data_IF_375582686370
#
_entry.id   IF_375582686370
#
_cell.length_a   1.000
_cell.length_b   1.000
_cell.length_c   1.000
_cell.angle_alpha   90.00
_cell.angle_beta   90.00
_cell.angle_gamma   90.00
#
_symmetry.space_group_name_H-M   'P 1'
#
loop_
_entity.id
_entity.type
_entity.pdbx_description
1 polymer ?
#
# COMPACT_ATOMS: atom_id res chain seq x y z
N UNK A 1 70.17 -31.29 8.76
CA UNK A 1 69.33 -31.59 8.07
C UNK A 1 68.07 -32.03 8.78
N UNK A 2 67.76 -32.46 10.28
CA UNK A 2 66.51 -32.72 11.31
C UNK A 2 65.68 -31.45 11.61
N UNK A 3 66.71 -30.58 11.51
CA UNK A 3 66.31 -29.29 12.05
C UNK A 3 65.60 -28.63 10.90
N UNK A 4 66.28 -28.56 9.88
CA UNK A 4 65.59 -28.59 8.90
C UNK A 4 63.83 -28.69 8.69
N UNK A 5 63.93 -29.71 9.14
CA UNK A 5 62.90 -30.97 8.38
C UNK A 5 61.40 -30.24 9.83
N UNK A 6 61.78 -30.64 10.66
CA UNK A 6 61.13 -30.07 12.07
C UNK A 6 60.19 -28.67 11.93
N UNK A 7 61.57 -27.71 11.32
CA UNK A 7 60.77 -26.32 10.74
C UNK A 7 59.79 -26.46 9.64
N UNK A 8 60.29 -26.95 8.87
CA UNK A 8 59.21 -26.96 7.74
C UNK A 8 57.87 -27.57 7.87
N UNK A 9 58.06 -28.65 8.47
CA UNK A 9 56.55 -29.27 9.05
C UNK A 9 55.94 -28.38 10.03
N UNK A 10 56.70 -27.87 10.79
CA UNK A 10 55.74 -26.75 11.45
C UNK A 10 55.47 -25.65 10.66
N UNK A 11 55.83 -24.88 9.86
CA UNK A 11 55.44 -24.00 8.78
C UNK A 11 54.02 -24.19 8.47
N UNK A 12 54.00 -25.85 7.82
CA UNK A 12 53.06 -26.55 7.06
C UNK A 12 52.17 -27.10 7.64
N UNK A 13 51.80 -26.62 9.11
CA UNK A 13 50.73 -26.94 10.25
C UNK A 13 49.82 -25.67 10.40
N UNK A 14 51.42 -24.34 10.59
CA UNK A 14 50.55 -23.29 10.84
C UNK A 14 49.72 -22.33 9.44
N UNK A 15 50.37 -23.06 8.43
CA UNK A 15 49.54 -22.73 6.97
C UNK A 15 48.08 -23.40 6.55
N UNK A 16 47.81 -24.22 7.07
CA UNK A 16 46.72 -25.28 7.61
C UNK A 16 45.50 -24.84 8.17
N UNK A 17 45.76 -23.78 9.22
CA UNK A 17 44.96 -23.49 9.99
C UNK A 17 44.18 -22.23 9.21
N UNK A 18 44.25 -21.66 8.47
CA UNK A 18 43.38 -20.74 7.36
C UNK A 18 42.51 -20.61 6.41
N UNK A 19 41.86 -21.62 6.80
CA UNK A 19 40.26 -21.95 6.18
C UNK A 19 39.24 -20.93 6.19
N UNK A 20 38.82 -19.89 5.45
CA UNK A 20 37.73 -18.99 5.79
C UNK A 20 36.68 -19.33 6.33
N UNK A 21 35.88 -19.46 7.00
CA UNK A 21 34.60 -20.14 7.42
C UNK A 21 33.82 -19.30 6.88
N UNK A 22 33.84 -18.69 5.95
CA UNK A 22 32.85 -18.31 5.16
C UNK A 22 32.42 -19.05 3.93
N UNK A 23 31.60 -19.97 3.90
CA UNK A 23 30.58 -20.96 3.00
C UNK A 23 30.89 -19.78 1.36
N UNK A 24 30.72 -20.42 0.36
CA UNK A 24 30.45 -20.16 -1.06
C UNK A 24 29.39 -19.05 -1.41
N UNK A 25 28.47 -18.78 -0.40
CA UNK A 25 26.91 -17.83 -0.58
C UNK A 25 27.89 -16.54 0.76
N UNK A 26 28.52 -15.81 0.15
CA UNK A 26 28.96 -14.45 0.91
C UNK A 26 28.19 -13.48 0.71
N UNK A 27 27.09 -13.80 -0.34
CA UNK A 27 26.08 -12.39 -0.87
C UNK A 27 27.55 -11.32 -2.27
N UNK A 28 26.57 -10.78 -2.62
CA UNK A 28 27.14 -9.77 -3.26
C UNK A 28 27.76 -8.53 -2.45
N UNK A 29 29.35 -7.87 -2.69
CA UNK A 29 30.36 -7.42 -1.66
C UNK A 29 29.98 -5.79 -2.53
N UNK A 30 29.67 -5.03 -1.05
CA UNK A 30 29.30 -3.40 -1.44
C UNK A 30 28.12 -3.25 -1.62
N UNK A 31 26.64 -4.16 -1.02
CA UNK A 31 25.66 -3.59 -1.14
C UNK A 31 25.76 -2.77 -0.15
N UNK A 32 24.71 -1.62 -0.75
CA UNK A 32 24.49 -0.60 0.33
C UNK A 32 23.65 -0.70 1.72
N UNK A 33 24.22 -0.51 2.62
CA UNK A 33 22.96 -0.89 4.32
C UNK A 33 21.81 -0.52 3.67
N UNK A 34 20.89 -1.10 3.28
CA UNK A 34 19.29 -0.61 3.32
C UNK A 34 19.11 -0.40 4.60
N UNK A 35 18.42 0.74 4.57
CA UNK A 35 17.55 1.22 6.01
C UNK A 35 16.14 1.37 5.56
N UNK A 36 15.15 0.09 6.24
CA UNK A 36 13.72 0.37 5.41
C UNK A 36 13.57 2.07 5.89
N UNK A 37 13.38 2.84 4.61
CA UNK A 37 12.67 4.39 5.01
C UNK A 37 11.29 4.21 6.23
N UNK A 38 11.15 4.85 7.28
CA UNK A 38 10.22 5.09 7.76
C UNK A 38 9.05 5.74 7.05
N UNK A 39 7.80 5.17 7.14
CA UNK A 39 6.58 5.94 6.22
C UNK A 39 6.31 6.82 6.55
N UNK A 40 5.94 8.09 5.87
CA UNK A 40 5.65 8.89 6.56
C UNK A 40 4.43 9.07 7.49
N UNK A 41 4.56 9.68 8.51
CA UNK A 41 3.47 9.67 9.75
C UNK A 41 3.52 8.59 10.27
N UNK A 42 4.67 7.05 10.37
CA UNK A 42 4.86 5.89 11.32
C UNK A 42 5.96 6.32 12.04
N UNK A 43 6.13 5.48 13.18
CA UNK A 43 7.00 4.90 13.90
C UNK A 43 7.63 3.06 13.88
N UNK A 44 8.95 3.31 13.79
CA UNK A 44 8.87 1.68 13.76
C UNK A 44 8.72 1.42 15.44
N UNK A 45 8.49 0.00 15.57
CA UNK A 45 8.32 -0.50 16.41
C UNK A 45 9.24 -2.14 16.46
N UNK A 46 10.32 -1.87 17.19
CA UNK A 46 10.79 -2.76 16.94
C UNK A 46 10.19 -4.34 17.61
N UNK A 47 10.91 -5.49 17.30
CA UNK A 47 10.67 -6.63 17.90
C UNK A 47 10.51 -7.00 18.86
N UNK A 48 9.61 -7.78 19.95
CA UNK A 48 10.02 -8.40 21.26
C UNK A 48 8.80 -8.87 21.47
N UNK A 49 8.63 -8.92 23.39
CA UNK A 49 7.90 -10.03 24.21
C UNK A 49 7.31 -8.81 25.01
N UNK A 50 5.95 -8.66 25.60
CA UNK A 50 5.11 -8.26 26.17
C UNK A 50 4.59 -9.16 26.92
N UNK A 51 3.78 -8.60 28.20
CA UNK A 51 2.60 -9.19 28.87
C UNK A 51 1.44 -8.51 28.58
N UNK A 52 0.57 -8.80 27.74
CA UNK A 52 -0.82 -8.35 27.22
C UNK A 52 -2.17 -8.72 27.85
N UNK A 53 -2.49 -8.03 28.66
CA UNK A 53 -3.58 -8.05 29.46
C UNK A 53 -3.41 -7.31 30.58
N UNK A 54 -4.79 -7.43 31.52
CA UNK A 54 -4.47 -6.65 33.15
C UNK A 54 -3.43 -7.05 33.97
N UNK A 55 -2.72 -6.84 34.66
CA UNK A 55 -1.96 -7.01 35.72
C UNK A 55 -2.09 -7.01 37.47
N UNK A 56 -3.48 -5.98 37.37
CA UNK A 56 -3.88 -5.35 38.57
C UNK A 56 -5.80 -6.40 38.89
N UNK A 57 -5.78 -7.33 39.39
CA UNK A 57 -7.05 -7.76 40.07
C UNK A 57 -7.89 -6.09 40.82
N UNK A 58 -8.98 -5.79 40.57
CA UNK A 58 -9.67 -5.66 41.81
C UNK A 58 -11.46 -5.38 41.11
N UNK A 59 -11.55 -6.22 40.32
CA UNK A 59 -13.70 -6.34 40.24
C UNK A 59 -13.94 -7.87 40.22
N UNK A 60 -14.47 -8.90 41.43
CA UNK A 60 -15.00 -9.70 41.56
C UNK A 60 -16.09 -9.69 40.55
N UNK A 61 -16.16 -10.80 39.48
CA UNK A 61 -16.89 -10.87 38.16
C UNK A 61 -16.35 -9.92 37.10
N UNK A 62 -15.55 -9.50 36.79
CA UNK A 62 -15.40 -8.65 35.28
C UNK A 62 -14.42 -10.24 34.60
N UNK A 63 -15.16 -10.49 33.25
CA UNK A 63 -14.24 -11.30 32.41
C UNK A 63 -13.07 -11.17 31.94
N UNK A 64 -12.08 -10.59 33.13
CA UNK A 64 -11.22 -9.85 32.29
C UNK A 64 -9.93 -11.32 31.49
N UNK A 65 -9.06 -10.92 30.42
CA UNK A 65 -8.30 -11.14 29.86
C UNK A 65 -7.14 -11.69 30.32
N UNK A 66 -6.73 -12.81 30.70
CA UNK A 66 -5.31 -13.12 31.80
C UNK A 66 -4.46 -12.57 30.99
N UNK A 67 -3.36 -12.49 31.61
CA UNK A 67 -2.20 -11.95 31.24
C UNK A 67 -1.51 -12.37 30.53
N UNK A 68 -1.01 -12.46 29.60
CA UNK A 68 -0.64 -13.78 28.52
C UNK A 68 1.04 -12.60 27.78
N UNK A 69 2.13 -13.77 27.74
CA UNK A 69 3.40 -13.40 27.17
C UNK A 69 2.95 -13.31 25.96
N UNK A 70 2.97 -12.31 25.00
CA UNK A 70 3.22 -12.23 22.98
C UNK A 70 4.24 -11.62 23.17
N UNK A 71 4.77 -12.47 21.45
CA UNK A 71 5.81 -12.14 21.31
C UNK A 71 5.16 -11.53 19.81
N UNK A 72 5.91 -10.24 19.52
CA UNK A 72 5.09 -9.32 17.90
C UNK A 72 6.35 -8.97 17.60
N UNK A 73 6.43 -9.47 15.99
CA UNK A 73 7.21 -8.90 15.21
C UNK A 73 7.60 -7.50 14.81
N UNK A 74 8.99 -7.29 14.35
CA UNK A 74 8.83 -5.58 14.08
C UNK A 74 7.66 -5.37 13.02
N UNK A 75 7.21 -3.98 13.11
CA UNK A 75 6.87 -3.68 12.40
C UNK A 75 6.09 -1.91 12.54
N UNK A 76 5.24 -0.86 11.50
CA UNK A 76 5.14 0.12 11.97
C UNK A 76 3.91 0.68 12.39
N UNK A 77 3.88 1.67 13.38
CA UNK A 77 2.42 2.20 13.71
C UNK A 77 2.05 3.59 13.46
N UNK A 78 0.98 4.34 13.72
CA UNK A 78 0.79 5.53 13.26
C UNK A 78 1.41 6.03 14.44
N UNK A 79 2.26 7.16 14.22
CA UNK A 79 2.35 8.16 15.95
C UNK A 79 1.32 8.67 16.33
N UNK A 80 0.10 8.78 15.85
CA UNK A 80 -1.30 9.63 16.18
C UNK A 80 -2.27 9.18 15.90
N UNK A 81 -3.06 8.96 16.43
CA UNK A 81 -4.81 8.75 15.32
C UNK A 81 -5.16 10.03 14.53
N UNK A 82 -5.64 8.68 13.39
CA UNK A 82 -6.32 9.09 11.85
C UNK A 82 -7.09 10.56 11.90
N UNK A 83 -6.26 11.66 12.15
CA UNK A 83 -6.93 13.34 12.24
C UNK A 83 -8.29 12.84 11.08
N UNK A 84 -9.55 13.46 11.65
CA UNK A 84 -10.51 14.14 10.39
C UNK A 84 -10.29 14.85 9.15
N UNK A 85 -8.98 15.33 9.23
CA UNK A 85 -8.68 15.75 7.77
C UNK A 85 -8.34 14.92 6.84
N UNK A 86 -7.47 14.07 7.51
CA UNK A 86 -7.01 12.45 6.46
C UNK A 86 -8.03 12.01 6.54
N UNK A 87 -8.50 11.33 6.97
CA UNK A 87 -9.94 10.76 6.78
C UNK A 87 -11.00 11.65 6.06
N UNK A 88 -10.97 13.00 5.24
CA UNK A 88 -11.91 13.36 4.53
C UNK A 88 -10.89 13.09 3.04
N UNK A 89 -9.61 13.45 3.19
CA UNK A 89 -8.48 12.89 2.00
C UNK A 89 -8.94 11.34 1.32
N UNK A 90 -9.15 10.91 2.43
CA UNK A 90 -9.34 9.26 2.35
C UNK A 90 -10.75 8.94 1.19
N UNK A 91 -11.64 9.57 1.96
CA UNK A 91 -12.94 9.68 1.90
C UNK A 91 -13.18 10.68 0.11
N UNK A 92 -12.74 11.45 0.11
CA UNK A 92 -12.45 12.25 -1.27
C UNK A 92 -12.05 11.38 -2.26
N UNK A 93 -10.90 11.09 -2.40
CA UNK A 93 -10.18 9.74 -3.13
C UNK A 93 -11.15 8.85 -3.11
N UNK A 94 -12.14 7.88 -2.47
CA UNK A 94 -12.47 7.10 -2.81
C UNK A 94 -14.18 7.35 -3.82
N UNK A 95 -14.49 8.48 -2.85
CA UNK A 95 -15.63 9.18 -4.21
C UNK A 95 -15.33 9.96 -5.19
N UNK A 96 -13.86 10.10 -5.67
CA UNK A 96 -13.40 10.62 -6.76
C UNK A 96 -12.86 9.18 -7.77
N UNK A 97 -12.42 8.14 -6.83
CA UNK A 97 -12.83 7.01 -7.97
C UNK A 97 -13.57 6.44 -8.35
N UNK A 98 -14.79 6.29 -7.49
CA UNK A 98 -16.30 5.75 -7.59
C UNK A 98 -16.72 6.81 -9.04
N UNK A 99 -16.67 7.74 -8.78
CA UNK A 99 -17.08 8.87 -10.41
C UNK A 99 -16.46 8.63 -11.08
N UNK A 100 -15.42 8.64 -11.34
CA UNK A 100 -14.70 8.37 -12.24
C UNK A 100 -14.87 7.25 -13.05
N UNK A 101 -15.16 5.71 -12.20
CA UNK A 101 -15.49 4.98 -12.48
C UNK A 101 -16.61 4.58 -13.56
N UNK A 102 -17.56 4.98 -12.84
CA UNK A 102 -18.91 5.45 -13.31
C UNK A 102 -19.06 6.08 -14.47
N UNK A 103 -18.29 7.54 -14.52
CA UNK A 103 -18.36 8.29 -15.68
C UNK A 103 -17.12 7.14 -16.79
N UNK A 104 -16.86 6.93 -17.08
CA UNK A 104 -15.44 5.50 -17.58
C UNK A 104 -16.99 4.54 -18.40
N UNK A 105 -17.56 4.25 -17.42
CA UNK A 105 -19.06 3.13 -17.80
C UNK A 105 -20.21 3.72 -18.55
N UNK A 106 -20.09 4.94 -18.19
CA UNK A 106 -21.08 5.98 -18.99
C UNK A 106 -20.49 6.86 -20.29
N UNK A 107 -19.61 6.07 -20.82
CA UNK A 107 -18.60 6.65 -22.16
C UNK A 107 -18.95 8.01 -21.99
N UNK A 108 -18.65 8.70 -21.02
CA UNK A 108 -18.25 10.49 -20.72
C UNK A 108 -16.69 10.67 -21.47
N UNK A 109 -17.23 11.65 -22.76
CA UNK A 109 -15.78 12.24 -23.24
C UNK A 109 -14.87 12.82 -21.55
N UNK A 110 -13.91 12.88 -22.72
CA UNK A 110 -12.57 12.86 -21.61
C UNK A 110 -12.73 11.61 -20.57
N UNK A 111 -13.71 11.18 -19.55
CA UNK A 111 -13.96 10.04 -18.83
C UNK A 111 -13.38 8.63 -19.13
N UNK A 112 -13.32 8.51 -20.40
CA UNK A 112 -12.40 7.26 -20.81
C UNK A 112 -11.86 6.43 -20.02
N UNK A 113 -11.93 5.33 -20.15
CA UNK A 113 -10.55 3.89 -19.91
C UNK A 113 -9.48 4.33 -20.44
N UNK A 114 -8.40 4.58 -19.95
CA UNK A 114 -6.89 4.54 -21.04
C UNK A 114 -7.02 3.12 -21.06
N UNK A 115 -6.67 2.80 -22.84
CA UNK A 115 -6.69 1.51 -23.09
C UNK A 115 -5.21 1.46 -23.73
N UNK A 116 -4.08 0.77 -23.23
CA UNK A 116 -3.00 0.49 -23.84
C UNK A 116 -2.60 0.22 -25.07
N UNK A 117 -3.58 -0.40 -25.69
CA UNK A 117 -3.53 -0.56 -27.30
C UNK A 117 -3.93 0.03 -27.97
N UNK A 118 -4.45 1.77 -27.23
CA UNK A 118 -4.59 2.62 -28.18
C UNK A 118 -4.02 4.21 -28.29
N UNK A 119 -3.05 3.91 -27.04
CA UNK A 119 -1.91 4.67 -26.52
C UNK A 119 -1.02 5.29 -28.03
N UNK A 120 -1.04 6.71 -28.32
CA UNK A 120 -0.10 7.12 -29.04
C UNK A 120 1.58 6.45 -29.13
N UNK A 121 1.79 7.08 -27.95
CA UNK A 121 3.53 6.12 -27.57
C UNK A 121 3.53 5.55 -25.93
N UNK A 122 3.66 4.28 -26.11
CA UNK A 122 3.55 3.67 -25.09
C UNK A 122 4.88 3.40 -24.75
N UNK A 123 5.01 2.82 -23.39
CA UNK A 123 6.16 2.64 -22.64
C UNK A 123 6.82 0.72 -23.34
N UNK A 124 7.95 0.44 -23.50
CA UNK A 124 7.80 -1.04 -23.68
C UNK A 124 7.11 -2.15 -22.88
N UNK A 125 6.83 -1.80 -21.86
CA UNK A 125 6.09 -2.63 -20.36
C UNK A 125 4.75 -2.19 -21.19
N UNK A 126 4.45 -1.32 -21.63
CA UNK A 126 2.77 -0.96 -21.43
C UNK A 126 2.36 -1.84 -23.06
N UNK A 127 3.08 -1.75 -24.18
CA UNK A 127 3.23 -2.65 -25.69
C UNK A 127 2.85 -4.23 -25.22
N UNK A 128 4.58 -4.47 -23.66
CA UNK A 128 4.01 -6.08 -23.46
C UNK A 128 2.94 -6.48 -23.22
N UNK A 129 2.58 -5.94 -22.01
CA UNK A 129 1.75 -6.17 -21.26
C UNK A 129 -0.20 -5.97 -22.14
N UNK A 130 -0.18 -4.91 -23.60
CA UNK A 130 -1.06 -5.00 -24.29
C UNK A 130 -1.33 -5.93 -25.36
N UNK A 131 -0.31 -6.95 -25.58
CA UNK A 131 0.14 -8.09 -26.57
C UNK A 131 -0.10 -9.12 -25.57
N UNK A 132 0.17 -9.27 -24.32
CA UNK A 132 0.09 -10.77 -23.79
C UNK A 132 -0.86 -10.79 -22.27
N UNK A 133 -1.35 -9.73 -22.27
CA UNK A 133 -2.25 -9.94 -21.14
C UNK A 133 -3.73 -9.92 -21.61
N UNK A 134 -4.67 -10.31 -20.36
CA UNK A 134 -6.25 -10.01 -21.10
C UNK A 134 -6.58 -8.73 -21.05
N UNK A 135 -8.01 -8.46 -21.83
CA UNK A 135 -8.03 -7.09 -21.94
C UNK A 135 -8.51 -5.93 -20.25
N UNK A 136 -9.40 -7.10 -19.55
CA UNK A 136 -9.29 -6.61 -18.07
C UNK A 136 -7.74 -5.73 -17.44
N UNK A 137 -6.86 -6.14 -17.76
CA UNK A 137 -5.50 -5.82 -17.60
C UNK A 137 -5.28 -4.71 -18.19
N UNK A 138 -5.46 -4.33 -19.48
CA UNK A 138 -5.12 -3.71 -20.22
C UNK A 138 -5.78 -2.19 -19.86
N UNK A 139 -6.59 -2.17 -19.57
CA UNK A 139 -7.53 -0.73 -19.23
C UNK A 139 -6.94 0.11 -18.15
N UNK A 140 -6.69 1.64 -17.70
CA UNK A 140 -6.49 1.92 -17.03
C UNK A 140 -7.57 2.78 -16.52
N UNK A 141 -7.79 3.36 -15.29
CA UNK A 141 -9.05 4.50 -14.89
C UNK A 141 -8.10 5.63 -15.42
N UNK A 142 -9.06 6.87 -16.16
CA UNK A 142 -8.54 8.37 -16.50
C UNK A 142 -8.31 8.96 -15.29
N UNK A 143 -6.95 9.60 -14.96
CA UNK A 143 -7.21 10.94 -13.59
C UNK A 143 -6.90 11.89 -14.11
N UNK A 144 -6.40 11.88 -15.11
CA UNK A 144 -5.85 13.35 -15.52
C UNK A 144 -6.92 14.48 -15.69
N UNK A 145 -8.38 14.03 -16.46
CA UNK A 145 -9.23 15.28 -16.11
C UNK A 145 -9.94 15.52 -15.18
N UNK A 146 -9.88 16.78 -14.47
CA UNK A 146 -10.49 17.09 -13.32
C UNK A 146 -12.35 17.07 -13.09
N UNK A 147 -12.67 16.40 -12.30
CA UNK A 147 -13.42 16.16 -11.70
C UNK A 147 -14.47 17.33 -11.16
N UNK A 148 -15.60 18.23 -11.69
CA UNK A 148 -16.69 19.04 -11.75
C UNK A 148 -17.99 19.01 -10.71
N UNK A 149 -17.49 18.98 -9.45
CA UNK A 149 -18.72 18.89 -8.26
C UNK A 149 -19.70 19.88 -8.25
N UNK A 150 -19.33 21.39 -8.91
CA UNK A 150 -20.76 22.57 -9.05
C UNK A 150 -21.41 22.26 -9.90
N UNK A 151 -22.48 21.91 -9.73
CA UNK A 151 -23.82 21.88 -10.41
C UNK A 151 -23.96 22.73 -11.38
N UNK A 152 -23.38 24.20 -11.75
CA UNK A 152 -23.81 24.96 -12.59
C UNK A 152 -22.08 25.08 -14.17
N UNK A 153 -21.47 23.80 -13.49
CA UNK A 153 -20.50 24.08 -14.15
C UNK A 153 -20.14 22.55 -14.80
N UNK A 154 -20.87 21.78 -14.86
CA UNK A 154 -21.18 20.57 -15.61
C UNK A 154 -21.44 20.48 -16.90
N UNK A 155 -20.21 19.58 -17.86
CA UNK A 155 -19.69 19.75 -18.69
C UNK A 155 -20.49 19.34 -19.84
N UNK A 156 -21.21 18.36 -19.56
CA UNK A 156 -21.99 17.63 -20.12
C UNK A 156 -23.86 17.12 -19.42
N UNK A 157 -24.57 16.71 -20.33
CA UNK A 157 -25.78 16.37 -19.90
C UNK A 157 -25.22 14.42 -19.08
N UNK A 158 -24.52 13.55 -20.30
CA UNK A 158 -24.42 12.70 -19.39
C UNK A 158 -23.73 12.82 -18.55
N UNK A 159 -22.28 13.43 -18.27
CA UNK A 159 -21.63 13.76 -17.12
C UNK A 159 -22.66 13.97 -15.56
N UNK A 160 -23.53 14.69 -16.29
CA UNK A 160 -24.74 15.32 -15.27
C UNK A 160 -25.63 14.10 -14.63
N UNK A 161 -26.48 13.15 -15.00
CA UNK A 161 -26.75 12.25 -15.14
C UNK A 161 -25.89 11.08 -14.06
N UNK A 162 -24.69 10.61 -14.99
CA UNK A 162 -24.07 9.70 -14.36
C UNK A 162 -23.44 10.53 -12.55
N UNK A 163 -23.12 11.60 -12.73
CA UNK A 163 -22.50 12.03 -10.75
C UNK A 163 -24.20 12.58 -10.33
N UNK A 164 -24.95 12.66 -10.71
CA UNK A 164 -26.24 13.37 -9.68
C UNK A 164 -27.20 11.64 -9.56
N UNK A 165 -26.65 10.14 -10.22
CA UNK A 165 -27.23 9.17 -10.10
C UNK A 165 -26.11 8.81 -9.00
N UNK A 166 -25.08 9.31 -8.57
CA UNK A 166 -24.33 8.91 -7.01
C UNK A 166 -24.86 9.75 -5.80
N UNK A 167 -26.09 10.28 -5.53
CA UNK A 167 -26.75 10.98 -4.85
C UNK A 167 -28.01 10.23 -4.81
N UNK A 168 -28.56 10.76 -3.37
CA UNK A 168 -29.97 10.14 -2.99
C UNK A 168 -30.73 10.93 -3.86
N UNK A 169 -32.34 9.98 -4.11
CA UNK A 169 -32.82 10.22 -5.31
C UNK A 169 -33.49 11.30 -4.26
N UNK A 170 -34.38 12.52 -4.93
CA UNK A 170 -35.21 13.77 -4.23
C UNK A 170 -36.25 13.35 -2.91
N UNK A 171 -36.39 11.71 -2.88
CA UNK A 171 -37.60 11.25 -2.47
C UNK A 171 -37.06 11.24 -0.98
N UNK A 172 -36.04 10.63 -1.35
CA UNK A 172 -35.16 9.83 -0.09
C UNK A 172 -34.35 11.58 0.80
N UNK A 173 -33.98 12.67 0.03
CA UNK A 173 -33.28 13.67 0.97
C UNK A 173 -33.92 14.22 1.82
N UNK A 174 -33.12 14.66 3.02
CA UNK A 174 -33.45 15.36 4.35
C UNK A 174 -33.15 16.76 3.71
N UNK A 175 -34.52 17.22 4.17
CA UNK A 175 -34.76 18.73 3.68
C UNK A 175 -34.60 19.54 2.35
N UNK A 176 -34.05 18.05 1.59
CA UNK A 176 -33.65 18.95 -0.03
C UNK A 176 -32.42 19.04 -0.25
N UNK A 177 -31.58 19.04 0.54
CA UNK A 177 -29.66 18.61 0.90
C UNK A 177 -29.79 17.61 -0.32
N UNK A 178 -28.55 17.83 -1.14
CA UNK A 178 -27.82 16.66 -1.63
C UNK A 178 -26.83 16.06 -0.77
N UNK A 179 -27.58 14.68 -0.78
CA UNK A 179 -26.29 13.90 0.39
C UNK A 179 -26.20 12.53 -0.81
N UNK A 180 -24.73 12.05 -0.74
CA UNK A 180 -23.68 10.98 -1.46
C UNK A 180 -24.69 9.95 -1.21
N UNK A 181 -25.19 9.08 -1.53
CA UNK A 181 -25.78 7.95 -1.53
C UNK A 181 -24.53 6.80 -0.93
N UNK A 182 -24.21 6.68 0.45
CA UNK A 182 -23.36 6.08 1.13
C UNK A 182 -23.67 4.08 0.39
N UNK A 183 -24.70 3.94 0.28
CA UNK A 183 -25.20 2.06 -0.45
C UNK A 183 -24.14 2.16 -1.25
N UNK A 184 -23.69 2.89 -2.13
CA UNK A 184 -23.10 3.44 -3.42
C UNK A 184 -21.41 3.16 -3.30
N UNK A 185 -21.17 3.68 -2.31
CA UNK A 185 -19.91 3.57 -2.14
C UNK A 185 -18.72 2.12 -1.33
N UNK A 186 -19.61 0.70 -1.67
CA UNK A 186 -19.36 -0.59 -1.01
C UNK A 186 -18.82 -1.20 -2.22
#
# INVERSE_FOLDING_TARGET
MKKLLLGLTSAALLASCGGSDQGELVGVQNRPTWYPSEPYGMVYIPQGSFTMGNHDEDVPYAYTAPAKAVSVASFYMDQTEITNNEYRQFVQWVRDSIARVRLAEGLVEDFEYIDFADLEDPTYYQDYVALNYPDSMMRRLNWDPFLEWEKNRYPSAEYTEVIEGMYLPPEEQWLGYRQLDTRQLN
#
